data_IF_324312602212
#
_entry.id   IF_324312602212
#
_cell.length_a   1.000
_cell.length_b   1.000
_cell.length_c   1.000
_cell.angle_alpha   90.00
_cell.angle_beta   90.00
_cell.angle_gamma   90.00
#
_symmetry.space_group_name_H-M   'P 1'
#
loop_
_entity.id
_entity.type
_entity.pdbx_description
1 polymer ?
#
# COMPACT_ATOMS: atom_id res chain seq x y z
N UNK A 1 26.22 11.43 37.81
CA UNK A 1 25.14 11.97 37.34
C UNK A 1 25.12 12.12 36.20
N UNK A 2 24.35 12.15 34.70
CA UNK A 2 24.89 12.95 34.05
C UNK A 2 24.51 12.20 32.68
N UNK A 3 23.66 11.14 32.66
CA UNK A 3 23.28 10.28 30.77
C UNK A 3 22.12 10.35 30.79
N UNK A 4 21.04 11.45 30.94
CA UNK A 4 19.72 11.37 30.72
C UNK A 4 19.56 12.17 29.33
N UNK A 5 20.83 12.25 28.61
CA UNK A 5 21.18 13.51 27.47
C UNK A 5 21.48 12.45 26.32
N UNK A 6 20.65 10.80 25.82
CA UNK A 6 20.97 10.11 25.62
C UNK A 6 20.25 9.81 24.74
N UNK A 7 18.40 9.86 25.36
CA UNK A 7 17.36 9.93 25.05
C UNK A 7 16.47 11.31 24.17
N UNK A 8 17.10 12.09 23.97
CA UNK A 8 17.00 13.67 23.07
C UNK A 8 17.26 13.18 22.25
N UNK A 9 17.63 12.37 21.03
CA UNK A 9 17.82 12.15 19.63
C UNK A 9 16.74 11.58 18.89
N UNK A 10 15.29 10.45 19.91
CA UNK A 10 14.11 10.33 19.37
C UNK A 10 13.29 10.81 19.44
N UNK A 11 12.85 12.32 18.68
CA UNK A 11 12.04 12.50 18.42
C UNK A 11 10.97 11.55 17.34
N UNK A 12 9.84 11.03 18.28
CA UNK A 12 8.71 10.43 17.57
C UNK A 12 9.01 10.70 16.00
N UNK A 13 9.69 10.17 15.14
CA UNK A 13 9.51 10.58 13.84
C UNK A 13 7.73 10.26 13.28
N UNK A 14 7.37 11.46 13.42
CA UNK A 14 5.61 11.21 12.98
C UNK A 14 5.52 10.18 11.75
N UNK A 15 5.25 9.02 11.88
CA UNK A 15 5.23 7.88 10.81
C UNK A 15 4.48 8.85 9.78
N UNK A 16 5.06 9.60 8.73
CA UNK A 16 4.41 10.37 7.76
C UNK A 16 3.75 9.34 6.97
N UNK A 17 2.93 9.79 5.80
CA UNK A 17 1.76 8.91 4.63
C UNK A 17 3.65 8.00 3.96
N UNK A 18 4.77 8.86 3.90
CA UNK A 18 6.52 7.84 2.90
C UNK A 18 6.42 6.38 3.84
N UNK A 19 5.99 6.87 4.99
CA UNK A 19 6.85 5.74 5.68
C UNK A 19 5.95 4.33 5.84
N UNK A 20 4.40 4.53 6.10
CA UNK A 20 3.47 3.63 5.37
C UNK A 20 3.64 2.64 4.04
N UNK A 21 3.92 4.25 2.66
CA UNK A 21 4.42 3.34 1.60
C UNK A 21 5.92 2.92 1.35
N UNK A 22 6.11 3.08 2.81
CA UNK A 22 7.92 2.24 2.57
C UNK A 22 7.64 0.78 2.72
N UNK A 23 6.98 0.70 4.46
CA UNK A 23 6.46 -0.27 4.88
C UNK A 23 5.75 -1.42 3.89
N UNK A 24 4.65 -0.89 3.42
CA UNK A 24 3.67 -1.51 2.69
C UNK A 24 4.70 -1.71 1.18
N UNK A 25 5.53 -2.12 0.93
CA UNK A 25 6.64 -2.32 0.02
C UNK A 25 6.21 -2.25 -1.58
N UNK A 26 6.60 -1.00 -1.67
CA UNK A 26 6.00 -0.32 -3.07
C UNK A 26 5.73 -1.29 -4.64
N UNK A 27 6.78 -2.58 -4.90
CA UNK A 27 6.93 -3.60 -5.39
C UNK A 27 5.68 -4.48 -5.15
N UNK A 28 5.23 -4.79 -4.04
CA UNK A 28 4.08 -5.58 -3.93
C UNK A 28 2.62 -5.00 -4.31
N UNK A 29 2.65 -3.91 -3.77
CA UNK A 29 1.17 -2.92 -4.39
C UNK A 29 1.04 -3.05 -6.11
N UNK A 30 2.36 -2.55 -6.44
CA UNK A 30 2.52 -2.60 -8.21
C UNK A 30 1.60 -3.85 -9.12
N UNK A 31 2.44 -4.64 -8.30
CA UNK A 31 2.45 -6.18 -9.04
C UNK A 31 0.92 -6.45 -8.68
N UNK A 32 -0.10 -6.01 -7.29
CA UNK A 32 -1.52 -6.32 -7.56
C UNK A 32 -2.25 -5.62 -8.60
N UNK A 33 -1.67 -4.35 -8.60
CA UNK A 33 -2.86 -3.41 -9.24
C UNK A 33 -2.58 -4.04 -10.77
N UNK A 34 -1.42 -3.99 -11.27
CA UNK A 34 -1.30 -5.21 -12.51
C UNK A 34 -1.80 -6.19 -12.91
N UNK A 35 -1.89 -7.07 -11.74
CA UNK A 35 -2.76 -8.43 -11.83
C UNK A 35 -4.72 -7.85 -12.15
N UNK A 36 -4.61 -7.23 -10.98
CA UNK A 36 -6.19 -6.70 -11.63
C UNK A 36 -6.71 -5.88 -12.56
N UNK A 37 -5.78 -5.26 -13.34
CA UNK A 37 -5.79 -4.93 -14.84
C UNK A 37 -5.66 -5.43 -15.46
N UNK A 38 -4.89 -6.68 -15.51
CA UNK A 38 -4.82 -8.29 -16.36
C UNK A 38 -5.84 -8.53 -16.62
N UNK A 39 -6.60 -8.75 -15.37
CA UNK A 39 -7.72 -9.52 -15.09
C UNK A 39 -9.06 -8.80 -15.72
N UNK A 40 -9.13 -7.80 -15.74
CA UNK A 40 -10.21 -6.80 -16.17
C UNK A 40 -10.29 -6.86 -17.78
N UNK A 41 -8.76 -6.75 -18.06
CA UNK A 41 -8.87 -6.89 -19.54
C UNK A 41 -8.90 -7.95 -20.38
N UNK A 42 -8.63 -9.08 -19.59
CA UNK A 42 -9.02 -10.61 -20.09
C UNK A 42 -10.61 -10.94 -19.77
N UNK A 43 -11.28 -10.37 -18.78
CA UNK A 43 -12.77 -10.65 -18.54
C UNK A 43 -13.64 -10.59 -19.73
N UNK A 44 -14.42 -11.39 -20.44
CA UNK A 44 -14.93 -11.11 -21.61
C UNK A 44 -16.35 -10.57 -20.62
N UNK A 45 -17.11 -9.77 -19.74
CA UNK A 45 -18.17 -9.34 -19.17
C UNK A 45 -17.69 -7.66 -19.00
N UNK A 46 -18.45 -6.91 -19.65
CA UNK A 46 -18.61 -5.93 -19.76
C UNK A 46 -18.71 -5.23 -17.99
N UNK A 47 -17.84 -4.63 -17.27
CA UNK A 47 -18.04 -4.39 -15.78
C UNK A 47 -18.16 -2.81 -15.80
N UNK A 48 -19.19 -2.18 -15.02
CA UNK A 48 -19.03 -0.99 -15.12
C UNK A 48 -18.11 -0.17 -14.24
N UNK A 49 -17.48 0.82 -15.03
CA UNK A 49 -16.40 1.33 -14.05
C UNK A 49 -15.64 1.72 -12.73
N UNK A 50 -16.89 1.70 -12.34
CA UNK A 50 -17.28 1.71 -10.77
C UNK A 50 -16.63 0.71 -10.13
N UNK A 51 -17.46 -0.24 -10.40
CA UNK A 51 -16.83 -1.78 -10.25
C UNK A 51 -15.59 -2.31 -10.56
N UNK A 52 -15.24 -1.96 -11.69
CA UNK A 52 -14.04 -2.18 -12.05
C UNK A 52 -12.86 -1.30 -10.90
N UNK A 53 -13.00 0.06 -10.69
CA UNK A 53 -12.04 1.00 -9.98
C UNK A 53 -11.95 0.41 -8.24
N UNK A 54 -13.81 -0.03 -8.38
CA UNK A 54 -13.60 -0.44 -6.38
C UNK A 54 -13.18 -1.84 -6.63
N UNK A 55 -13.01 -2.70 -7.59
CA UNK A 55 -12.31 -4.28 -7.41
C UNK A 55 -10.65 -3.90 -7.50
N UNK A 56 -10.13 -3.25 -7.87
CA UNK A 56 -8.68 -3.19 -8.52
C UNK A 56 -8.60 -2.18 -6.80
N UNK A 57 -9.24 -1.37 -5.98
CA UNK A 57 -8.75 -0.92 -4.96
C UNK A 57 -8.91 -2.21 -3.74
N UNK A 58 -10.24 -2.62 -3.79
CA UNK A 58 -10.10 -3.59 -2.74
C UNK A 58 -8.77 -4.94 -2.71
N UNK A 59 -8.75 -5.34 -3.85
CA UNK A 59 -7.56 -6.21 -4.35
C UNK A 59 -5.96 -5.43 -3.76
N UNK A 60 -6.08 -4.53 -4.26
CA UNK A 60 -4.64 -3.78 -3.59
C UNK A 60 -4.71 -2.97 -2.28
N UNK A 61 -5.88 -3.14 -1.71
CA UNK A 61 -5.67 -3.02 0.16
C UNK A 61 -4.94 -4.41 0.42
N UNK A 62 -6.15 -5.46 0.00
CA UNK A 62 -5.93 -6.94 0.71
C UNK A 62 -4.78 -7.48 -0.06
N UNK A 63 -3.83 -7.35 -1.28
CA UNK A 63 -2.35 -7.94 -1.31
C UNK A 63 -1.30 -7.16 -0.69
N UNK A 64 -1.96 -5.74 -0.76
CA UNK A 64 -0.94 -4.55 0.05
C UNK A 64 -0.21 -4.91 1.52
N UNK A 65 -1.08 -5.39 2.40
CA UNK A 65 -0.96 -5.47 3.48
C UNK A 65 -0.23 -7.15 3.92
N UNK A 66 0.08 -7.80 3.10
CA UNK A 66 0.56 -8.97 3.49
C UNK A 66 2.05 -9.26 2.74
N UNK A 67 2.66 -7.98 3.35
CA UNK A 67 4.02 -8.14 3.35
C UNK A 67 4.71 -7.19 4.72
#
# INVERSE_FOLDING_TARGET
>A
MTDIRAYEGTAPQEAGFGDYFALLKPRVMSLVVFTALVGLVVAPVPVHPVVALASILFIAIGGGASG
#
